data_IF_034409926725
#
_entry.id   IF_034409926725
#
_cell.length_a   1.000
_cell.length_b   1.000
_cell.length_c   1.000
_cell.angle_alpha   90.00
_cell.angle_beta   90.00
_cell.angle_gamma   90.00
#
_symmetry.space_group_name_H-M   'P 1'
#
loop_
_entity.id
_entity.type
_entity.pdbx_description
1 polymer ?
#
# COMPACT_ATOMS: atom_id res chain seq x y z
N UNK A 1 -14.93 11.00 1.63
CA UNK A 1 -16.28 10.99 2.23
C UNK A 1 -17.17 12.20 2.92
N UNK A 2 -18.29 12.50 2.37
CA UNK A 2 -19.27 13.48 2.19
C UNK A 2 -20.13 13.15 2.59
N UNK A 3 -21.57 13.51 2.98
CA UNK A 3 -22.80 13.24 3.36
C UNK A 3 -23.51 14.34 2.89
N UNK A 4 -24.58 14.02 2.01
CA UNK A 4 -25.72 15.02 1.53
C UNK A 4 -26.47 15.34 2.67
N UNK A 5 -27.31 16.22 1.80
CA UNK A 5 -28.57 16.94 2.95
C UNK A 5 -29.91 16.31 3.14
N UNK A 6 -29.68 14.52 2.15
CA UNK A 6 -30.51 13.97 2.18
C UNK A 6 -29.72 12.82 3.25
N UNK A 7 -28.53 12.88 3.55
CA UNK A 7 -28.01 11.62 4.33
C UNK A 7 -27.17 10.90 4.10
N UNK A 8 -27.11 10.59 2.25
CA UNK A 8 -26.35 9.75 1.61
C UNK A 8 -25.25 9.97 1.31
N UNK A 9 -24.22 8.62 1.37
CA UNK A 9 -22.70 9.46 1.82
C UNK A 9 -22.20 8.93 0.29
N UNK A 10 -21.46 10.07 0.05
CA UNK A 10 -21.05 10.23 -0.88
C UNK A 10 -18.93 10.16 -1.13
N UNK A 11 -18.71 10.11 -2.62
CA UNK A 11 -16.87 10.10 -2.07
C UNK A 11 -16.52 11.23 -2.76
N UNK A 12 -15.92 12.17 -2.45
CA UNK A 12 -14.69 13.40 -2.99
C UNK A 12 -13.48 12.93 -3.20
N UNK A 13 -13.33 13.50 -4.20
CA UNK A 13 -11.47 13.42 -4.32
C UNK A 13 -10.97 14.66 -3.70
N UNK A 14 -10.55 14.41 -3.07
CA UNK A 14 -9.23 15.82 -2.76
C UNK A 14 -7.93 15.42 -3.25
N UNK A 15 -7.36 16.60 -4.23
CA UNK A 15 -6.06 16.63 -4.80
C UNK A 15 -5.12 16.81 -3.54
N UNK A 16 -3.91 16.05 -4.12
CA UNK A 16 -2.56 16.09 -3.03
C UNK A 16 -2.50 17.77 -3.04
N UNK A 17 -1.78 18.36 -1.67
CA UNK A 17 -1.58 19.45 -2.49
C UNK A 17 0.15 19.43 -2.58
N UNK A 18 1.28 20.03 -3.15
CA UNK A 18 2.32 19.75 -3.48
C UNK A 18 3.20 20.12 -2.09
N UNK A 19 2.79 20.93 -0.93
CA UNK A 19 3.51 20.97 0.60
C UNK A 19 2.82 19.33 1.07
N UNK A 20 2.46 18.42 0.44
CA UNK A 20 2.35 17.38 0.90
C UNK A 20 3.21 16.16 0.24
N UNK A 21 3.63 16.91 -1.21
CA UNK A 21 4.84 16.05 -1.82
C UNK A 21 6.09 16.11 -1.18
N UNK A 22 5.94 17.43 -0.57
CA UNK A 22 6.96 18.14 -0.04
C UNK A 22 7.55 17.31 1.15
N UNK A 23 6.67 17.19 1.94
CA UNK A 23 6.80 16.35 3.37
C UNK A 23 6.71 15.06 2.93
N UNK A 24 6.28 14.80 2.31
CA UNK A 24 6.80 13.05 2.26
C UNK A 24 8.59 13.12 1.48
N UNK A 25 8.91 13.79 0.64
CA UNK A 25 10.44 13.56 0.14
C UNK A 25 11.29 14.67 1.18
N UNK A 26 10.64 15.19 1.96
CA UNK A 26 11.68 15.22 3.22
C UNK A 26 11.71 14.56 4.48
N UNK A 27 10.37 13.80 4.66
CA UNK A 27 10.27 12.23 5.53
C UNK A 27 11.18 11.08 4.97
N UNK A 28 11.11 10.91 3.86
CA UNK A 28 12.21 9.57 3.18
C UNK A 28 13.37 10.30 3.71
N UNK A 29 13.97 11.57 3.21
CA UNK A 29 15.29 12.19 3.56
C UNK A 29 15.34 11.98 4.86
N UNK A 30 14.67 12.24 5.76
CA UNK A 30 15.04 11.79 7.38
C UNK A 30 15.11 10.56 7.80
N UNK A 31 14.08 9.45 7.07
CA UNK A 31 14.41 8.28 7.41
C UNK A 31 15.70 7.41 6.88
N UNK A 32 15.70 7.62 5.58
CA UNK A 32 17.31 7.13 5.40
C UNK A 32 18.54 7.74 5.87
N UNK A 33 18.81 9.46 6.34
CA UNK A 33 20.07 9.36 7.34
C UNK A 33 19.52 8.80 8.57
N UNK A 34 18.51 8.87 9.37
CA UNK A 34 18.13 7.76 10.44
C UNK A 34 18.80 6.48 10.35
N UNK A 35 18.09 5.24 9.42
CA UNK A 35 19.17 4.53 9.05
C UNK A 35 20.34 4.23 8.74
N UNK A 36 21.05 5.08 8.33
CA UNK A 36 22.56 5.21 7.75
C UNK A 36 23.18 5.63 9.54
N UNK A 37 22.72 6.55 10.41
CA UNK A 37 23.34 6.80 11.63
C UNK A 37 23.24 5.69 12.62
N UNK A 38 22.00 5.00 12.26
CA UNK A 38 21.83 3.54 12.82
C UNK A 38 22.73 2.32 12.46
N UNK A 39 22.84 2.35 10.85
CA UNK A 39 24.18 1.41 10.33
C UNK A 39 25.73 1.68 11.20
N UNK A 40 25.66 3.20 11.10
CA UNK A 40 27.16 3.82 11.48
C UNK A 40 27.40 3.36 12.79
N UNK A 41 26.46 3.52 13.68
CA UNK A 41 26.18 2.88 15.08
C UNK A 41 26.10 1.53 15.89
N UNK A 42 26.23 0.68 14.80
CA UNK A 42 25.97 -0.79 14.95
C UNK A 42 24.77 -1.11 15.55
N UNK A 43 23.85 -0.47 16.08
CA UNK A 43 22.38 -0.56 16.55
C UNK A 43 21.55 -0.18 16.07
N UNK A 44 20.74 -0.80 15.38
CA UNK A 44 19.08 0.46 15.38
C UNK A 44 18.09 -0.76 14.88
N UNK A 45 16.85 -0.11 14.25
CA UNK A 45 16.01 -0.96 13.28
C UNK A 45 15.38 -0.33 12.07
N UNK A 46 15.83 -0.56 10.99
CA UNK A 46 15.26 -0.92 9.92
C UNK A 46 13.86 -1.31 9.45
N UNK A 47 13.53 -0.45 8.15
CA UNK A 47 12.56 -0.80 7.54
C UNK A 47 12.90 -1.23 6.15
N UNK A 48 12.73 -2.77 6.63
CA UNK A 48 13.23 -3.09 5.26
C UNK A 48 12.09 -4.00 4.05
N UNK A 49 12.42 -3.80 3.12
CA UNK A 49 11.61 -4.91 2.16
C UNK A 49 12.75 -5.49 0.97
N UNK A 50 12.44 -6.62 0.70
CA UNK A 50 13.15 -7.26 -0.34
C UNK A 50 12.47 -7.16 -1.69
N UNK A 51 13.65 -7.32 -2.79
CA UNK A 51 13.52 -6.85 -4.16
C UNK A 51 12.23 -7.80 -4.50
N UNK A 52 11.44 -7.48 -5.66
CA UNK A 52 10.44 -8.60 -6.00
C UNK A 52 11.33 -9.67 -6.93
N UNK A 53 10.29 -11.19 -6.57
CA UNK A 53 10.91 -12.17 -6.71
C UNK A 53 11.73 -12.18 -8.57
N UNK A 54 12.56 -12.58 -8.94
CA UNK A 54 12.74 -12.75 -11.00
C UNK A 54 11.48 -13.34 -11.14
N UNK A 55 10.98 -13.85 -10.54
CA UNK A 55 9.73 -15.00 -10.78
C UNK A 55 8.44 -13.54 -11.06
N UNK A 56 8.64 -12.74 -10.15
CA UNK A 56 7.18 -12.13 -9.64
C UNK A 56 7.12 -10.81 -10.83
N UNK A 57 8.84 -10.59 -11.13
CA UNK A 57 8.87 -9.48 -12.53
C UNK A 57 8.31 -10.11 -13.89
N UNK A 58 9.13 -11.57 -13.75
CA UNK A 58 8.28 -11.78 -14.97
C UNK A 58 7.33 -12.08 -15.59
N UNK A 59 6.52 -12.60 -14.40
CA UNK A 59 4.87 -12.73 -14.32
C UNK A 59 4.41 -11.45 -14.74
N UNK A 60 4.59 -10.28 -14.02
CA UNK A 60 4.06 -8.76 -14.25
C UNK A 60 4.34 -8.40 -15.05
N UNK A 61 5.38 -8.67 -16.02
CA UNK A 61 5.47 -8.67 -17.45
C UNK A 61 4.86 -8.45 -18.45
N UNK A 62 4.43 -10.47 -18.82
CA UNK A 62 3.52 -10.93 -19.15
C UNK A 62 2.28 -9.98 -18.99
N UNK A 63 1.54 -10.02 -17.95
CA UNK A 63 0.59 -9.55 -17.84
C UNK A 63 0.65 -7.90 -18.08
N UNK A 64 1.15 -7.27 -17.51
CA UNK A 64 1.22 -6.33 -18.77
C UNK A 64 0.96 -5.97 -20.14
N UNK A 65 2.07 -6.78 -20.73
CA UNK A 65 2.29 -7.08 -22.61
C UNK A 65 1.15 -7.70 -22.62
N UNK A 66 -0.13 -8.39 -21.85
CA UNK A 66 -1.15 -8.99 -22.36
C UNK A 66 -2.31 -8.07 -22.36
N UNK A 67 -1.90 -6.93 -21.26
CA UNK A 67 -2.79 -5.62 -21.30
C UNK A 67 -2.68 -4.65 -22.06
N UNK A 68 -1.41 -4.42 -23.25
CA UNK A 68 -1.14 -3.58 -23.85
C UNK A 68 -0.31 -2.62 -24.13
N UNK A 69 0.72 -3.21 -22.21
CA UNK A 69 1.86 -1.77 -22.40
C UNK A 69 2.88 -3.46 -22.24
N UNK A 70 3.64 -2.93 -22.60
CA UNK A 70 4.91 -3.65 -22.68
C UNK A 70 5.94 -2.97 -21.77
N UNK A 71 6.43 -3.79 -20.71
CA UNK A 71 7.82 -3.38 -19.86
C UNK A 71 9.27 -3.57 -20.73
N UNK A 72 9.98 -2.73 -20.68
CA UNK A 72 11.37 -3.13 -21.59
C UNK A 72 12.45 -3.81 -20.41
N UNK A 73 13.18 -4.74 -20.41
CA UNK A 73 14.42 -4.76 -19.53
C UNK A 73 15.10 -3.72 -18.94
N UNK A 74 15.15 -2.60 -19.74
CA UNK A 74 16.30 -1.78 -19.68
C UNK A 74 15.49 -0.35 -18.76
N UNK A 75 14.19 -0.55 -18.88
CA UNK A 75 13.35 0.65 -18.07
C UNK A 75 13.37 0.43 -16.63
N UNK A 76 13.79 1.47 -16.00
CA UNK A 76 13.16 1.17 -14.73
C UNK A 76 11.70 1.30 -14.49
N UNK A 77 11.51 0.47 -12.86
CA UNK A 77 9.99 0.08 -12.82
C UNK A 77 8.83 1.30 -12.71
N UNK A 78 9.52 2.32 -12.07
CA UNK A 78 9.03 4.09 -11.65
C UNK A 78 8.58 4.11 -13.18
N UNK A 79 9.70 4.43 -13.67
CA UNK A 79 10.04 5.29 -15.36
C UNK A 79 8.68 4.39 -15.50
N UNK A 80 8.64 3.09 -15.86
CA UNK A 80 7.31 2.28 -17.02
C UNK A 80 5.50 2.96 -16.27
N UNK A 81 5.72 2.53 -14.78
CA UNK A 81 4.50 3.10 -14.22
C UNK A 81 4.32 4.22 -14.54
N UNK A 82 5.24 5.47 -15.11
CA UNK A 82 4.78 7.14 -15.34
C UNK A 82 4.17 6.69 -17.04
N UNK A 83 4.60 5.92 -17.78
CA UNK A 83 4.30 5.99 -18.87
C UNK A 83 2.77 5.45 -19.12
N UNK A 84 2.29 4.74 -18.25
CA UNK A 84 0.34 4.35 -18.16
C UNK A 84 -0.49 5.36 -18.14
N UNK A 85 -1.12 5.65 -19.44
CA UNK A 85 -2.38 6.19 -18.99
C UNK A 85 -3.43 5.87 -17.92
N UNK A 86 -3.58 6.81 -17.40
CA UNK A 86 -4.70 6.58 -16.14
C UNK A 86 -6.15 6.98 -16.40
N UNK A 87 -6.01 6.43 -17.68
CA UNK A 87 -7.68 6.64 -18.37
C UNK A 87 -8.15 5.56 -19.19
N UNK A 88 -6.63 5.22 -19.14
CA UNK A 88 -7.05 3.98 -19.95
C UNK A 88 -7.14 2.46 -18.91
N UNK A 89 -8.44 1.90 -19.06
CA UNK A 89 -8.91 0.63 -18.05
C UNK A 89 -8.14 -0.11 -17.96
N UNK A 90 -7.45 -0.58 -18.89
CA UNK A 90 -6.18 -1.65 -19.12
C UNK A 90 -4.77 -1.33 -18.63
N UNK A 91 -4.42 -0.04 -18.37
CA UNK A 91 -3.08 0.57 -17.62
C UNK A 91 -3.60 0.62 -16.21
N UNK A 92 -5.41 0.83 -15.70
CA UNK A 92 -5.26 0.61 -14.09
C UNK A 92 -5.30 -0.42 -13.92
N UNK A 93 -6.09 -1.32 -14.41
CA UNK A 93 -5.23 -3.04 -13.78
C UNK A 93 -3.69 -3.15 -13.77
N UNK A 94 -3.09 -2.78 -14.83
CA UNK A 94 -1.45 -3.03 -14.32
C UNK A 94 -1.29 -1.99 -13.60
N UNK A 95 -1.75 -0.88 -13.25
CA UNK A 95 -1.21 -0.42 -12.08
C UNK A 95 -1.41 -0.88 -10.39
N UNK A 96 -3.18 -1.74 -10.55
CA UNK A 96 -3.67 -1.82 -9.26
C UNK A 96 -2.64 -3.45 -9.40
N UNK A 97 -1.83 -4.35 -10.62
CA UNK A 97 -1.26 -5.48 -10.13
C UNK A 97 -0.31 -5.11 -9.81
N UNK A 98 0.63 -4.35 -10.42
CA UNK A 98 2.01 -3.13 -9.91
C UNK A 98 2.20 -3.53 -8.58
N UNK A 99 1.21 -3.39 -7.85
CA UNK A 99 1.11 -3.31 -6.34
C UNK A 99 1.83 -4.91 -5.61
N UNK A 100 1.60 -5.18 -6.33
CA UNK A 100 1.71 -7.10 -5.91
C UNK A 100 3.40 -7.31 -6.07
N UNK A 101 4.21 -6.52 -6.57
CA UNK A 101 5.60 -6.39 -6.66
C UNK A 101 6.36 -5.98 -5.25
N UNK A 102 5.32 -5.25 -4.50
CA UNK A 102 5.85 -4.56 -3.45
C UNK A 102 5.54 -5.30 -1.89
N UNK A 103 5.61 -6.50 -1.69
CA UNK A 103 5.42 -7.25 -0.75
C UNK A 103 6.99 -7.83 0.07
N UNK A 104 6.11 -7.96 1.54
CA UNK A 104 7.50 -8.82 2.51
C UNK A 104 7.98 -7.69 3.40
N UNK A 105 7.65 -6.58 3.30
CA UNK A 105 7.66 -5.11 3.96
C UNK A 105 7.99 -5.20 5.60
N UNK A 106 8.92 -5.69 6.46
CA UNK A 106 9.27 -6.13 7.83
C UNK A 106 9.84 -4.84 8.61
N UNK A 107 10.22 -5.33 9.48
CA UNK A 107 11.05 -4.49 10.68
C UNK A 107 12.29 -5.57 10.63
N UNK A 108 14.10 -4.74 10.74
CA UNK A 108 14.88 -5.49 11.13
C UNK A 108 15.74 -5.29 12.11
N UNK A 109 15.55 -5.67 13.43
CA UNK A 109 16.77 -5.14 14.64
C UNK A 109 17.73 -5.74 14.34
N UNK A 110 18.78 -4.87 15.10
CA UNK A 110 20.38 -4.85 14.96
C UNK A 110 21.29 -4.51 16.07
N UNK A 111 21.62 -5.24 16.82
CA UNK A 111 22.81 -4.98 18.14
C UNK A 111 23.86 -5.34 17.48
N UNK A 112 24.98 -5.09 17.20
CA UNK A 112 26.33 -5.21 16.54
C UNK A 112 26.47 -5.77 15.18
N UNK A 113 26.20 -6.51 14.29
CA UNK A 113 26.19 -6.63 12.50
C UNK A 113 25.19 -6.14 12.34
N UNK A 114 25.41 -5.34 10.99
CA UNK A 114 24.35 -4.99 10.23
C UNK A 114 23.75 -5.67 9.60
N UNK A 115 22.13 -5.48 9.34
CA UNK A 115 21.38 -6.94 8.68
C UNK A 115 22.58 -6.77 7.44
N UNK A 116 22.26 -8.28 6.52
CA UNK A 116 22.52 -8.57 5.15
C UNK A 116 22.00 -7.66 4.03
N UNK A 117 20.68 -7.54 4.45
CA UNK A 117 19.82 -6.48 3.43
C UNK A 117 19.36 -5.72 3.79
N UNK A 118 20.24 -4.67 3.95
CA UNK A 118 19.04 -3.25 4.76
C UNK A 118 18.48 -2.58 3.65
N UNK A 119 18.63 -2.75 2.87
CA UNK A 119 17.78 -1.95 1.69
C UNK A 119 16.53 -2.09 1.91
N UNK A 120 15.55 -1.14 1.51
CA UNK A 120 14.15 -0.90 1.09
C UNK A 120 13.56 -1.09 -0.20
N UNK A 121 13.59 -2.11 -0.91
CA UNK A 121 13.37 -2.28 -2.48
C UNK A 121 12.67 -0.72 -3.02
N UNK A 122 11.19 -0.36 -2.35
CA UNK A 122 10.42 0.93 -2.99
C UNK A 122 11.31 2.02 -2.65
N UNK A 123 11.98 2.23 -1.91
CA UNK A 123 13.25 3.45 -1.70
C UNK A 123 14.72 3.17 -2.33
N UNK A 124 14.99 2.23 -2.78
CA UNK A 124 16.29 1.74 -2.84
C UNK A 124 17.37 2.21 -2.16
N UNK A 125 17.24 2.10 -0.98
CA UNK A 125 18.36 2.70 0.07
C UNK A 125 17.54 2.10 2.01
N UNK A 126 18.39 1.81 2.71
CA UNK A 126 18.48 1.94 3.95
C UNK A 126 17.30 3.04 4.03
N UNK A 127 16.91 2.43 5.17
CA UNK A 127 15.52 3.30 5.48
C UNK A 127 14.69 3.42 7.27
N UNK A 128 14.64 3.92 7.97
CA UNK A 128 13.81 3.75 8.90
C UNK A 128 12.82 5.42 8.89
N UNK A 129 11.69 4.19 10.29
CA UNK A 129 10.39 5.06 10.47
C UNK A 129 10.99 5.60 11.35
N UNK A 130 10.75 7.04 11.91
CA UNK A 130 11.15 8.40 12.59
C UNK A 130 10.21 9.45 12.74
N UNK A 131 9.45 9.44 11.64
CA UNK A 131 8.28 10.81 11.65
C UNK A 131 7.40 10.79 12.08
N UNK A 132 6.60 9.56 12.24
CA UNK A 132 5.71 9.49 13.48
C UNK A 132 5.57 8.87 14.77
N UNK A 133 6.29 9.24 15.60
CA UNK A 133 6.50 8.13 17.12
C UNK A 133 5.18 8.50 17.89
N UNK A 134 3.99 8.86 17.43
CA UNK A 134 2.68 9.31 18.18
C UNK A 134 1.69 8.08 17.39
N UNK A 135 2.06 7.23 16.25
CA UNK A 135 1.10 6.29 15.85
C UNK A 135 2.26 5.28 15.76
N UNK A 136 3.53 5.02 15.67
CA UNK A 136 4.15 4.11 15.43
C UNK A 136 5.38 4.23 16.82
N UNK A 137 5.51 2.71 17.23
CA UNK A 137 6.09 2.81 18.18
C UNK A 137 7.29 2.55 17.92
N UNK A 138 8.22 1.65 16.81
CA UNK A 138 9.35 1.76 16.34
C UNK A 138 9.90 3.24 15.64
N UNK A 139 9.02 4.08 15.86
CA UNK A 139 9.77 5.21 15.42
C UNK A 139 10.36 6.32 16.60
N UNK A 140 9.95 6.04 18.00
CA UNK A 140 10.42 6.39 19.33
C UNK A 140 11.23 5.42 19.58
N UNK A 141 11.91 4.44 18.99
CA UNK A 141 12.97 3.51 19.57
C UNK A 141 14.04 3.97 18.80
N UNK A 142 13.69 4.29 17.16
CA UNK A 142 14.66 4.68 16.33
C UNK A 142 15.21 5.98 16.23
N UNK A 143 14.28 7.07 17.09
CA UNK A 143 14.86 8.37 17.70
C UNK A 143 15.81 8.50 18.67
N UNK A 144 15.61 7.80 19.65
CA UNK A 144 16.01 7.25 21.05
C UNK A 144 17.15 7.04 20.36
N UNK A 145 17.73 5.48 19.42
CA UNK A 145 19.07 5.19 19.27
C UNK A 145 19.47 6.55 18.30
N UNK A 146 19.24 6.97 17.80
CA UNK A 146 19.70 8.15 16.52
C UNK A 146 20.10 9.35 17.22
N UNK A 147 19.24 9.58 18.90
CA UNK A 147 19.80 10.63 19.66
C UNK A 147 21.09 10.52 20.21
N UNK A 148 21.02 9.21 21.04
CA UNK A 148 22.12 8.86 21.83
C UNK A 148 23.09 8.91 20.97
N UNK A 149 23.31 8.23 19.83
CA UNK A 149 24.36 7.80 18.96
C UNK A 149 24.83 9.35 18.19
N UNK A 150 24.33 10.41 17.98
CA UNK A 150 24.67 11.65 17.41
C UNK A 150 25.07 12.48 18.63
N UNK A 151 24.63 12.23 19.92
CA UNK A 151 25.41 12.89 20.88
C UNK A 151 26.50 12.32 21.90
N UNK A 152 27.00 10.94 20.91
CA UNK A 152 27.97 10.57 21.12
C UNK A 152 28.02 9.57 23.08
N UNK A 153 26.37 9.38 23.39
CA UNK A 153 26.20 8.93 24.27
C UNK A 153 25.69 7.05 24.38
N UNK A 154 25.90 6.40 25.69
CA UNK A 154 24.99 4.90 25.35
C UNK A 154 23.72 5.00 25.08
N UNK A 155 23.56 4.43 24.28
CA UNK A 155 21.84 4.00 23.80
C UNK A 155 21.19 3.48 24.89
N UNK A 156 19.94 4.13 25.77
CA UNK A 156 19.35 3.83 26.61
C UNK A 156 18.97 2.25 26.99
N UNK A 157 19.30 1.69 28.20
CA UNK A 157 19.07 0.03 28.23
C UNK A 157 17.51 -0.22 28.09
N UNK A 158 16.57 0.35 28.18
CA UNK A 158 15.18 0.23 27.74
C UNK A 158 15.25 0.05 26.14
N UNK A 159 16.11 0.67 25.79
CA UNK A 159 15.67 0.55 24.00
C UNK A 159 16.22 -0.51 23.39
N UNK A 160 17.95 -1.32 24.07
CA UNK A 160 18.53 -2.20 23.30
C UNK A 160 17.33 -3.41 24.19
N UNK A 161 17.28 -3.34 25.21
CA UNK A 161 16.52 -5.02 26.14
C UNK A 161 15.21 -5.01 24.94
N UNK A 162 14.45 -3.71 24.27
CA UNK A 162 13.39 -4.71 23.54
C UNK A 162 13.61 -4.24 22.15
N UNK A 163 14.82 -4.32 21.62
CA UNK A 163 14.68 -3.71 20.51
C UNK A 163 14.48 -4.91 19.64
N UNK A 164 14.83 -6.15 19.94
CA UNK A 164 14.39 -7.26 19.03
C UNK A 164 12.84 -8.03 18.91
N UNK A 165 12.61 -7.14 20.10
CA UNK A 165 10.93 -7.52 20.31
C UNK A 165 9.79 -6.53 19.17
N UNK A 166 10.76 -5.84 18.68
CA UNK A 166 9.56 -4.80 17.68
C UNK A 166 9.56 -5.24 16.46
N UNK A 167 10.12 -6.06 16.06
CA UNK A 167 9.40 -6.38 14.35
C UNK A 167 8.12 -7.12 14.90
N UNK A 168 8.45 -8.50 16.00
CA UNK A 168 6.86 -8.90 16.10
C UNK A 168 5.97 -7.93 16.70
N UNK A 169 5.96 -7.31 17.33
CA UNK A 169 5.34 -6.02 18.07
C UNK A 169 4.55 -4.56 17.01
N UNK A 170 5.50 -4.36 15.87
CA UNK A 170 4.86 -3.37 14.86
C UNK A 170 4.12 -4.55 13.79
N UNK A 171 4.98 -5.59 13.48
CA UNK A 171 3.70 -6.73 12.39
C UNK A 171 2.37 -6.79 13.06
N UNK A 172 2.38 -7.52 14.09
CA UNK A 172 0.89 -7.77 14.85
C UNK A 172 -0.21 -6.01 15.04
N UNK A 173 0.93 -4.98 15.16
CA UNK A 173 0.23 -3.78 15.10
C UNK A 173 -0.52 -3.38 13.81
N UNK A 174 0.27 -4.09 12.88
CA UNK A 174 0.52 -3.29 11.42
C UNK A 174 -0.61 -4.42 10.69
N UNK A 175 -0.66 -5.55 11.08
CA UNK A 175 -2.09 -6.43 10.83
C UNK A 175 -3.33 -5.72 11.21
N UNK A 176 -3.42 -5.59 12.72
CA UNK A 176 -4.93 -5.13 13.21
C UNK A 176 -4.87 -3.29 12.68
N UNK A 177 -4.09 -2.57 12.44
CA UNK A 177 -4.62 -1.37 11.67
C UNK A 177 -5.03 -1.61 10.63
N UNK A 178 -4.64 -2.20 9.17
CA UNK A 178 -5.08 -3.00 8.34
C UNK A 178 -6.40 -3.81 8.04
N UNK A 179 -6.26 -4.52 9.21
CA UNK A 179 -7.84 -4.73 9.43
C UNK A 179 -8.70 -3.37 9.84
N UNK A 180 -8.45 -3.19 10.50
CA UNK A 180 -9.29 -1.49 10.89
C UNK A 180 -9.58 -0.80 9.20
N UNK A 181 -8.24 -0.25 9.05
CA UNK A 181 -8.35 0.26 7.36
C UNK A 181 -9.42 -0.27 6.71
N UNK A 182 -9.15 -1.69 5.82
CA UNK A 182 -10.33 -2.51 5.26
C UNK A 182 -11.48 -2.81 5.70
N UNK A 183 -12.28 -2.74 7.06
CA UNK A 183 -13.53 -2.89 7.71
C UNK A 183 -13.55 -1.17 7.41
N UNK A 184 -13.07 0.04 7.94
CA UNK A 184 -13.69 1.26 7.21
C UNK A 184 -13.90 1.35 6.18
N UNK A 185 -13.05 1.15 5.03
CA UNK A 185 -13.07 1.08 3.60
C UNK A 185 -14.49 0.52 2.72
N UNK A 186 -14.54 -0.48 3.47
CA UNK A 186 -15.42 -1.87 3.19
C UNK A 186 -16.85 -1.18 3.70
N UNK A 187 -16.85 -0.80 4.98
CA UNK A 187 -18.03 0.15 5.38
C UNK A 187 -18.46 1.56 4.46
N UNK A 188 -17.63 1.73 4.37
CA UNK A 188 -18.01 3.14 3.01
C UNK A 188 -18.47 2.95 1.68
N UNK A 189 -17.93 2.14 1.16
CA UNK A 189 -17.87 1.62 -0.03
C UNK A 189 -19.67 1.09 -0.06
N UNK A 190 -19.70 0.36 1.06
CA UNK A 190 -21.58 -0.47 1.41
C UNK A 190 -22.87 0.69 1.15
N UNK A 191 -21.79 1.56 2.22
CA UNK A 191 -22.56 2.76 2.50
C UNK A 191 -23.32 3.65 1.41
N UNK A 192 -22.16 3.79 0.36
CA UNK A 192 -22.06 4.81 -0.71
C UNK A 192 -22.98 4.14 -1.54
N UNK A 193 -23.05 2.73 -1.98
CA UNK A 193 -23.91 2.14 -2.67
C UNK A 193 -25.45 1.53 -2.16
N UNK A 194 -25.65 1.60 -0.83
CA UNK A 194 -26.83 1.12 -0.23
C UNK A 194 -28.06 1.27 -0.71
N UNK A 195 -27.77 2.65 -1.67
CA UNK A 195 -29.61 3.21 -1.94
C UNK A 195 -29.59 2.65 -3.16
N UNK A 196 -28.52 2.13 -3.90
CA UNK A 196 -28.39 1.66 -5.23
C UNK A 196 -28.40 0.50 -5.71
N UNK A 197 -29.02 -0.41 -4.89
CA UNK A 197 -28.77 -1.86 -5.00
C UNK A 197 -30.16 -1.98 -6.45
N UNK A 198 -29.87 -2.69 -7.34
CA UNK A 198 -29.98 -3.16 -8.39
C UNK A 198 -29.94 -2.27 -9.43
N UNK A 199 -28.89 -1.03 -9.24
CA UNK A 199 -29.05 -0.37 -10.29
C UNK A 199 -27.69 -1.40 -11.37
N UNK A 200 -27.09 -0.68 -12.57
CA UNK A 200 -26.44 -1.33 -13.22
C UNK A 200 -24.77 -0.44 -13.64
N UNK A 201 -24.01 -0.09 -13.22
CA UNK A 201 -22.56 0.43 -13.06
C UNK A 201 -21.75 -0.07 -14.89
N UNK A 202 -21.11 0.95 -14.86
CA UNK A 202 -19.82 0.48 -15.85
C UNK A 202 -18.43 0.45 -14.48
N UNK A 203 -18.06 -0.61 -14.99
CA UNK A 203 -16.99 -1.30 -14.20
C UNK A 203 -15.80 -2.02 -15.53
N UNK A 204 -14.39 -1.98 -14.93
CA UNK A 204 -13.36 -2.75 -15.50
C UNK A 204 -12.74 -3.46 -14.36
N UNK A 205 -12.71 -4.30 -15.31
CA UNK A 205 -12.24 -5.53 -14.29
C UNK A 205 -10.43 -5.59 -14.41
N UNK A 206 -10.50 -5.52 -12.69
CA UNK A 206 -8.77 -4.96 -12.23
C UNK A 206 -8.08 -6.60 -11.76
N UNK A 207 -8.60 -7.85 -11.45
CA UNK A 207 -8.14 -8.96 -11.11
C UNK A 207 -9.44 -9.64 -11.46
N UNK A 208 -8.65 -11.34 -12.00
CA UNK A 208 -9.57 -12.45 -12.01
C UNK A 208 -8.87 -13.49 -11.36
N UNK A 209 -9.06 -14.39 -10.49
CA UNK A 209 -8.98 -15.03 -9.61
C UNK A 209 -9.65 -16.25 -9.74
N UNK A 210 -9.72 -17.79 -9.27
CA UNK A 210 -10.27 -18.57 -8.53
C UNK A 210 -11.41 -18.05 -7.61
N UNK A 211 -11.74 -17.12 -7.46
CA UNK A 211 -12.88 -16.99 -6.11
C UNK A 211 -13.57 -15.99 -6.64
N UNK A 212 -13.30 -15.38 -8.31
CA UNK A 212 -14.57 -14.39 -8.57
C UNK A 212 -13.39 -13.07 -9.44
N UNK A 213 -13.82 -12.04 -10.15
CA UNK A 213 -13.45 -11.29 -10.44
C UNK A 213 -13.33 -10.07 -9.70
N UNK A 214 -12.54 -8.87 -9.35
CA UNK A 214 -12.41 -8.01 -8.51
C UNK A 214 -12.87 -7.06 -9.76
N UNK A 215 -13.29 -5.78 -9.69
CA UNK A 215 -14.05 -4.67 -10.32
C UNK A 215 -14.00 -3.20 -10.04
N UNK A 216 -13.00 -2.18 -10.56
CA UNK A 216 -13.51 -1.46 -10.36
C UNK A 216 -14.67 -0.45 -11.13
N UNK A 217 -15.58 0.08 -10.18
CA UNK A 217 -16.76 0.49 -10.56
C UNK A 217 -15.87 2.04 -11.02
N UNK A 218 -16.44 2.88 -11.95
CA UNK A 218 -15.72 4.24 -12.18
C UNK A 218 -16.64 4.96 -11.12
N UNK A 219 -17.78 4.87 -11.41
CA UNK A 219 -18.84 5.94 -10.39
C UNK A 219 -20.01 5.54 -9.71
N UNK A 220 -19.50 5.48 -8.51
CA UNK A 220 -19.00 6.12 -7.39
C UNK A 220 -16.88 4.54 -7.59
N UNK A 221 -16.47 5.42 -7.49
CA UNK A 221 -14.84 4.72 -7.46
C UNK A 221 -14.67 3.65 -5.83
N UNK A 222 -15.29 2.50 -6.87
CA UNK A 222 -15.28 1.67 -5.82
C UNK A 222 -14.51 0.27 -6.20
N UNK A 223 -13.76 -0.33 -5.48
CA UNK A 223 -13.47 -2.05 -6.17
C UNK A 223 -14.49 -3.00 -5.27
N UNK A 224 -14.60 -3.91 -5.60
CA UNK A 224 -15.71 -4.65 -5.65
C UNK A 224 -15.95 -5.87 -6.11
N UNK A 225 -16.23 -7.27 -5.95
CA UNK A 225 -15.92 -8.59 -6.14
C UNK A 225 -17.28 -8.23 -6.85
N UNK A 226 -17.59 -9.07 -8.42
CA UNK A 226 -18.34 -9.51 -9.10
C UNK A 226 -18.10 -10.92 -9.80
N UNK A 227 -19.39 -11.34 -9.35
CA UNK A 227 -19.72 -12.83 -10.25
C UNK A 227 -20.36 -12.87 -11.17
N UNK A 228 -19.58 -13.42 -12.40
CA UNK A 228 -19.10 -13.71 -13.72
C UNK A 228 -18.09 -14.40 -14.03
N UNK A 229 -17.94 -14.22 -16.06
CA UNK A 229 -16.54 -14.19 -16.38
C UNK A 229 -15.93 -13.09 -17.27
N UNK A 230 -14.61 -12.27 -17.10
CA UNK A 230 -14.37 -11.58 -17.94
C UNK A 230 -12.61 -11.78 -17.77
N UNK A 231 -11.80 -11.02 -18.36
CA UNK A 231 -10.23 -11.06 -18.03
C UNK A 231 -10.27 -9.31 -17.47
N UNK A 232 -9.19 -9.63 -17.15
CA UNK A 232 -8.57 -8.22 -16.48
C UNK A 232 -8.56 -7.14 -17.54
N UNK A 233 -8.95 -5.91 -17.66
CA UNK A 233 -8.54 -4.72 -18.35
C UNK A 233 -9.71 -4.84 -19.41
N UNK A 234 -10.76 -5.75 -19.42
CA UNK A 234 -12.23 -5.53 -19.84
C UNK A 234 -13.44 -4.80 -19.23
N UNK A 235 -13.93 -3.88 -19.73
CA UNK A 235 -14.94 -2.93 -19.65
C UNK A 235 -16.22 -4.20 -19.39
N UNK A 236 -16.72 -3.96 -18.56
CA UNK A 236 -18.29 -4.73 -18.21
C UNK A 236 -18.91 -3.97 -17.72
N UNK A 237 -20.38 -4.45 -17.51
CA UNK A 237 -21.32 -3.59 -16.83
C UNK A 237 -21.94 -4.24 -15.96
N UNK A 238 -21.83 -4.25 -14.53
CA UNK A 238 -22.29 -5.11 -13.58
C UNK A 238 -23.22 -4.82 -12.78
N UNK A 239 -23.97 -5.39 -12.08
CA UNK A 239 -25.35 -4.93 -11.50
C UNK A 239 -25.13 -5.48 -9.63
N UNK A 240 -25.49 -4.40 -8.87
CA UNK A 240 -25.48 -3.74 -7.62
C UNK A 240 -26.38 -4.85 -6.97
N UNK A 241 -26.10 -6.23 -6.33
CA UNK A 241 -26.89 -7.25 -5.73
C UNK A 241 -26.71 -7.14 -4.54
N UNK A 242 -26.13 -6.46 -3.90
CA UNK A 242 -25.75 -6.41 -2.44
C UNK A 242 -24.97 -5.42 -1.79
N UNK A 243 -25.54 -4.21 -1.45
CA UNK A 243 -24.89 -2.95 -0.45
C UNK A 243 -25.36 -2.87 1.03
N UNK A 244 -24.42 -3.74 2.20
CA UNK A 244 -25.07 -3.75 3.53
C UNK A 244 -23.56 -3.16 3.79
N UNK A 245 -23.92 -2.31 5.16
CA UNK A 245 -23.08 -1.20 5.96
C UNK A 245 -22.76 -2.47 7.59
N UNK A 246 -23.68 -2.94 7.82
CA UNK A 246 -23.55 -3.94 8.61
C UNK A 246 -22.47 -5.30 8.77
N UNK A 247 -22.87 -5.72 7.36
CA UNK A 247 -21.63 -6.84 7.14
C UNK A 247 -20.36 -6.28 6.53
N UNK A 248 -20.44 -5.17 6.30
CA UNK A 248 -19.36 -4.25 5.07
C UNK A 248 -19.28 -5.06 3.63
N UNK A 249 -20.05 -5.54 2.95
CA UNK A 249 -20.37 -6.30 2.01
C UNK A 249 -20.98 -5.53 0.44
N UNK A 250 -20.08 -5.41 -0.16
CA UNK A 250 -20.66 -5.28 -1.80
C UNK A 250 -20.39 -6.51 -2.60
N UNK A 251 -21.41 -6.93 -3.35
CA UNK A 251 -21.83 -7.80 -4.04
C UNK A 251 -22.34 -7.38 -5.69
N UNK A 252 -21.20 -7.77 -6.53
CA UNK A 252 -21.69 -7.24 -7.99
C UNK A 252 -21.90 -8.57 -9.13
N UNK A 253 -22.62 -8.39 -10.01
CA UNK A 253 -22.67 -9.35 -11.15
C UNK A 253 -22.44 -8.91 -12.28
N UNK A 254 -21.61 -9.64 -13.10
CA UNK A 254 -21.71 -9.07 -14.65
C UNK A 254 -22.99 -9.39 -15.24
N UNK A 255 -23.21 -8.37 -16.61
CA UNK A 255 -24.51 -8.41 -16.95
C UNK A 255 -24.09 -8.54 -18.61
#
# INVERSE_FOLDING_TARGET
VHVDEAGRFGLRLRPVLESEEWNAQVSLLVGIAAAQIMLDGGLGVLRTMPPASPEAIARFRLEAEALGARWPEDLPYGDFLRTLDREDPRHLAIVHEATSLFRGSGYTAFDGEPPADPVQAAIAAPYAHTTAPLRRLVDRFSLAVCEALCAGREVPPWVRERLADLPGAMTASGQRAGAVDRACTDAVEAAVLAHRVGEVFDAVVVDSNGSGLEVLVTEPAVVARAEGAASPGDRVRVELLTADVATRTVRLAVR
#
